data_IF_264467146665
#
_entry.id   IF_264467146665
#
_cell.length_a   1.000
_cell.length_b   1.000
_cell.length_c   1.000
_cell.angle_alpha   90.00
_cell.angle_beta   90.00
_cell.angle_gamma   90.00
#
_symmetry.space_group_name_H-M   'P 1'
#
loop_
_entity.id
_entity.type
_entity.pdbx_description
1 polymer ?
#
# COMPACT_ATOMS: atom_id res chain seq x y z
N UNK A 1 -6.51 -1.88 -22.27
CA UNK A 1 -4.93 -1.52 -22.19
C UNK A 1 -4.90 -2.75 -20.87
N UNK A 2 -3.83 -3.05 -20.95
CA UNK A 2 -3.28 -4.01 -20.13
C UNK A 2 -3.07 -3.22 -18.96
N UNK A 3 -3.40 -4.31 -17.80
CA UNK A 3 -2.84 -3.63 -16.41
C UNK A 3 -1.01 -3.64 -16.00
N UNK A 4 -0.18 -3.06 -16.73
CA UNK A 4 1.24 -2.73 -16.09
C UNK A 4 1.89 -2.97 -15.20
N UNK A 5 1.20 -2.36 -14.29
CA UNK A 5 1.19 -1.50 -12.66
C UNK A 5 0.11 -2.15 -11.97
N UNK A 6 0.28 -3.97 -11.35
CA UNK A 6 -0.93 -3.80 -10.46
C UNK A 6 -1.41 -2.95 -9.17
N UNK A 7 0.22 -3.18 -8.60
CA UNK A 7 0.15 -1.90 -7.60
C UNK A 7 -0.11 -0.24 -7.78
N UNK A 8 -0.12 -0.05 -8.60
CA UNK A 8 -0.49 1.13 -9.12
C UNK A 8 -1.95 1.43 -8.98
N UNK A 9 -2.93 0.16 -9.59
CA UNK A 9 -4.04 -0.33 -9.90
C UNK A 9 -4.49 -0.25 -8.30
N UNK A 10 -4.34 -0.90 -7.56
CA UNK A 10 -4.75 -1.31 -6.19
C UNK A 10 -4.84 0.40 -5.63
N UNK A 11 -3.53 1.15 -6.08
CA UNK A 11 -3.50 2.04 -5.06
C UNK A 11 -4.79 3.51 -5.63
N UNK A 12 -4.87 3.03 -7.37
CA UNK A 12 -5.86 3.56 -7.36
C UNK A 12 -7.54 3.52 -7.17
N UNK A 13 -7.79 1.98 -7.17
CA UNK A 13 -8.69 1.76 -6.41
C UNK A 13 -9.11 2.08 -5.22
N UNK A 14 -8.50 1.85 -4.23
CA UNK A 14 -8.56 2.62 -2.79
C UNK A 14 -8.58 4.02 -2.87
N UNK A 15 -8.25 4.86 -3.70
CA UNK A 15 -8.16 6.72 -3.74
C UNK A 15 -10.00 6.71 -4.18
N UNK A 16 -10.50 6.01 -5.57
CA UNK A 16 -11.79 6.12 -5.93
C UNK A 16 -12.43 5.42 -5.20
N UNK A 17 -12.29 4.50 -4.80
CA UNK A 17 -13.34 3.65 -3.28
C UNK A 17 -13.55 5.33 -2.09
N UNK A 18 -12.51 5.83 -2.15
CA UNK A 18 -12.55 6.93 -0.84
C UNK A 18 -13.60 7.98 -1.08
N UNK A 19 -13.09 8.32 -2.94
CA UNK A 19 -14.03 9.58 -3.24
C UNK A 19 -15.13 9.50 -2.96
N UNK A 20 -16.12 8.16 -3.28
CA UNK A 20 -17.47 8.29 -3.19
C UNK A 20 -17.64 7.37 -1.78
N UNK A 21 -17.09 7.54 -0.63
CA UNK A 21 -16.87 6.76 0.38
C UNK A 21 -17.68 5.41 0.31
N UNK A 22 -17.03 4.99 -0.23
CA UNK A 22 -17.17 3.06 -0.25
C UNK A 22 -16.42 2.42 0.78
N UNK A 23 -17.65 1.41 1.82
CA UNK A 23 -17.03 1.31 2.99
C UNK A 23 -15.80 0.09 2.58
N UNK A 24 -15.76 -0.65 1.37
CA UNK A 24 -14.78 -1.60 1.02
C UNK A 24 -14.57 -1.47 -0.32
N UNK A 25 -13.10 -1.85 -0.99
CA UNK A 25 -12.99 -2.41 -2.36
C UNK A 25 -12.60 -3.95 -2.41
N UNK A 26 -12.42 -4.13 -3.80
CA UNK A 26 -12.20 -5.37 -4.21
C UNK A 26 -10.98 -5.56 -5.30
N UNK A 27 -10.07 -6.21 -5.48
CA UNK A 27 -8.99 -6.20 -6.38
C UNK A 27 -8.42 -7.53 -6.44
N UNK A 28 -7.89 -7.57 -7.80
CA UNK A 28 -7.23 -9.14 -8.01
C UNK A 28 -6.19 -9.52 -6.72
N UNK A 29 -5.86 -11.02 -6.03
CA UNK A 29 -5.51 -10.46 -5.27
C UNK A 29 -3.51 -10.80 -5.58
N UNK A 30 -2.46 -10.49 -5.16
CA UNK A 30 -1.24 -11.39 -5.04
C UNK A 30 -0.86 -11.22 -3.94
N UNK A 31 0.39 -11.59 -3.66
CA UNK A 31 1.08 -11.68 -2.33
C UNK A 31 1.60 -10.24 -1.99
N UNK A 32 1.84 -9.66 -2.79
CA UNK A 32 2.70 -8.34 -2.76
C UNK A 32 1.64 -7.73 -2.86
N UNK A 33 0.49 -7.31 -2.88
CA UNK A 33 -0.74 -6.92 -2.35
C UNK A 33 -1.35 -7.08 -1.28
N UNK A 34 -1.46 -8.02 -1.10
CA UNK A 34 -1.77 -8.64 0.08
C UNK A 34 -0.38 -8.18 1.82
N UNK A 35 0.34 -8.13 1.81
CA UNK A 35 1.70 -7.70 2.13
C UNK A 35 1.65 -6.38 2.08
N UNK A 36 1.12 -5.51 1.31
CA UNK A 36 0.70 -3.80 1.31
C UNK A 36 -0.57 -3.91 2.26
N UNK A 37 -1.35 -4.70 1.90
CA UNK A 37 -2.97 -4.46 2.96
C UNK A 37 -2.48 -4.65 4.54
N UNK A 38 -1.98 -5.99 4.73
CA UNK A 38 -0.98 -5.84 5.99
C UNK A 38 -0.10 -4.34 6.29
N UNK A 39 0.59 -4.05 5.86
CA UNK A 39 0.88 -2.54 6.39
C UNK A 39 0.22 -1.65 6.74
N UNK A 40 -0.58 -1.54 5.37
CA UNK A 40 -1.58 -0.60 6.04
C UNK A 40 -2.68 -0.20 7.24
N UNK A 41 -3.24 -2.41 7.26
CA UNK A 41 -3.57 -1.88 8.63
C UNK A 41 -2.90 -1.91 9.80
N UNK A 42 -1.87 -2.49 9.77
CA UNK A 42 -0.45 -2.58 11.27
C UNK A 42 -0.55 -0.97 11.21
N UNK A 43 -0.43 -0.52 10.45
CA UNK A 43 0.12 1.43 10.15
C UNK A 43 -1.64 2.27 10.70
N UNK A 44 -2.85 1.57 10.76
CA UNK A 44 -3.80 2.01 11.10
C UNK A 44 -4.75 2.90 10.28
N UNK A 45 -4.47 2.78 8.36
CA UNK A 45 -4.91 3.11 7.46
C UNK A 45 -6.01 2.53 6.85
N UNK A 46 -5.87 1.21 6.96
CA UNK A 46 -7.39 0.80 6.83
C UNK A 46 -8.16 -0.46 8.06
N UNK A 47 -9.03 -0.64 8.27
CA UNK A 47 -9.84 -1.12 9.11
C UNK A 47 -9.46 -2.66 9.25
N UNK A 48 -9.28 -3.23 8.03
CA UNK A 48 -9.25 -5.02 7.35
C UNK A 48 -9.18 -4.95 6.09
N UNK A 49 -8.47 -6.41 6.01
CA UNK A 49 -8.87 -6.75 4.92
C UNK A 49 -8.80 -8.44 4.87
N UNK A 50 -9.50 -8.82 3.55
CA UNK A 50 -9.54 -10.71 3.87
C UNK A 50 -9.35 -11.13 2.02
N UNK A 51 -8.81 -11.67 2.39
CA UNK A 51 -8.02 -12.82 0.99
C UNK A 51 -9.57 -13.93 1.14
N UNK A 52 -10.32 -13.78 -0.49
CA UNK A 52 -11.51 -14.58 -0.40
C UNK A 52 -11.19 -15.41 -2.12
N UNK A 53 -12.13 -16.53 -2.10
CA UNK A 53 -11.80 -16.98 -3.61
C UNK A 53 -13.43 -16.57 -4.37
N UNK A 54 -13.51 -15.92 -5.23
CA UNK A 54 -14.77 -15.89 -6.17
C UNK A 54 -14.40 -16.49 -7.61
N UNK A 55 -15.51 -16.89 -8.03
CA UNK A 55 -15.58 -18.11 -9.53
C UNK A 55 -13.78 -18.76 -9.79
N UNK A 56 -13.56 -19.05 -8.75
CA UNK A 56 -11.81 -19.82 -8.55
C UNK A 56 -11.07 -18.75 -8.69
N UNK A 57 -11.29 -17.53 -8.91
CA UNK A 57 -10.28 -16.19 -8.59
C UNK A 57 -10.10 -16.00 -7.26
N UNK A 58 -8.35 -15.27 -6.53
CA UNK A 58 -8.09 -15.01 -5.62
C UNK A 58 -8.63 -13.45 -5.36
N UNK A 59 -9.08 -13.20 -4.75
CA UNK A 59 -9.52 -11.70 -4.48
C UNK A 59 -9.31 -10.99 -2.56
N UNK A 60 -8.89 -9.75 -3.37
CA UNK A 60 -8.41 -9.22 -1.77
C UNK A 60 -9.30 -8.16 -1.57
N UNK A 61 -9.86 -8.12 -0.50
CA UNK A 61 -11.21 -7.60 0.00
C UNK A 61 -10.73 -5.89 0.95
N UNK A 62 -10.46 -4.96 0.81
CA UNK A 62 -10.19 -4.44 1.62
C UNK A 62 -11.06 -3.28 2.29
N UNK A 63 -11.49 -3.49 3.70
CA UNK A 63 -11.94 -2.39 4.48
C UNK A 63 -11.39 -1.11 4.55
N UNK A 64 -12.07 -0.11 4.20
CA UNK A 64 -11.34 1.21 4.11
C UNK A 64 -11.57 1.70 5.36
N UNK A 65 -11.54 2.75 6.06
CA UNK A 65 -11.26 3.41 7.23
C UNK A 65 -11.45 5.12 7.12
N UNK A 66 -13.13 5.40 7.94
CA UNK A 66 -12.98 6.80 7.96
C UNK A 66 -13.29 7.29 9.52
N UNK A 67 -12.98 8.59 9.71
CA UNK A 67 -13.04 9.12 10.55
C UNK A 67 -14.08 10.44 10.42
N UNK A 68 -14.61 10.54 11.17
CA UNK A 68 -16.13 11.97 11.48
C UNK A 68 -16.21 12.57 9.88
N UNK A 69 -15.96 11.00 8.91
CA UNK A 69 -17.42 11.11 7.63
C UNK A 69 -15.28 11.36 6.33
N UNK A 70 -14.19 11.17 6.97
CA UNK A 70 -13.68 11.57 6.16
C UNK A 70 -12.73 10.36 5.99
N UNK A 71 -11.76 10.22 4.98
CA UNK A 71 -11.31 8.96 4.66
C UNK A 71 -9.54 9.34 5.47
N UNK A 72 -9.51 7.90 6.24
CA UNK A 72 -8.06 7.96 7.02
C UNK A 72 -6.89 8.29 6.25
N UNK A 73 -7.08 7.62 5.21
CA UNK A 73 -5.95 8.15 4.03
C UNK A 73 -5.90 9.29 3.36
N UNK A 74 -5.19 10.40 3.66
CA UNK A 74 -5.42 11.40 2.69
C UNK A 74 -4.58 11.43 1.58
N UNK A 75 -3.64 10.45 1.70
CA UNK A 75 -2.47 10.77 0.26
C UNK A 75 -2.05 9.00 0.23
N UNK A 76 -2.12 9.14 -1.22
CA UNK A 76 -1.71 7.48 -1.16
C UNK A 76 -1.29 7.49 -2.93
N UNK A 77 0.65 7.46 -2.71
CA UNK A 77 1.10 7.64 -4.16
C UNK A 77 2.15 6.55 -4.61
N UNK A 78 2.05 6.00 -5.80
CA UNK A 78 3.07 5.02 -6.56
C UNK A 78 3.86 5.83 -6.31
N UNK A 79 5.89 5.34 -6.27
CA UNK A 79 6.82 5.85 -6.17
C UNK A 79 7.47 5.18 -7.52
N UNK A 80 7.94 3.90 -7.00
CA UNK A 80 8.46 3.22 -8.09
C UNK A 80 7.57 2.39 -9.02
N UNK A 81 7.69 2.23 -10.24
CA UNK A 81 6.94 1.69 -11.60
C UNK A 81 7.80 1.29 -12.62
N UNK A 82 6.91 0.31 -13.36
CA UNK A 82 7.83 -0.93 -13.87
C UNK A 82 8.39 -0.03 -15.06
N UNK A 83 8.89 1.39 -15.29
CA UNK A 83 9.18 2.13 -16.49
C UNK A 83 10.51 3.15 -15.72
N UNK A 84 10.27 2.59 -14.31
CA UNK A 84 11.27 3.61 -13.32
C UNK A 84 11.33 3.00 -12.10
N UNK A 85 12.10 1.84 -11.65
CA UNK A 85 11.84 1.70 -10.43
C UNK A 85 13.39 2.49 -9.85
N UNK A 86 12.70 2.71 -8.52
CA UNK A 86 13.17 3.20 -7.54
C UNK A 86 13.29 2.57 -6.16
N UNK A 87 14.42 2.45 -6.28
CA UNK A 87 15.39 1.97 -5.15
C UNK A 87 16.62 2.33 -4.08
N UNK A 88 16.39 2.17 -2.59
CA UNK A 88 17.21 3.14 -1.69
C UNK A 88 17.69 2.24 -0.92
N UNK A 89 19.33 2.52 -0.40
CA UNK A 89 19.65 1.85 0.59
C UNK A 89 18.96 2.63 2.02
N UNK A 90 19.43 1.70 2.99
CA UNK A 90 18.72 1.79 4.36
C UNK A 90 18.79 3.10 5.16
N UNK A 91 20.26 4.16 4.39
CA UNK A 91 20.00 5.46 5.26
C UNK A 91 19.82 6.44 4.31
N UNK A 92 18.49 5.77 2.78
CA UNK A 92 18.61 6.98 1.80
C UNK A 92 17.00 6.72 2.07
N UNK A 93 16.42 5.92 1.94
CA UNK A 93 15.13 5.94 2.46
C UNK A 93 14.09 6.75 2.80
N UNK A 94 13.30 7.21 2.10
CA UNK A 94 12.26 8.82 2.44
C UNK A 94 11.80 8.91 3.61
N UNK A 95 11.43 9.52 4.31
CA UNK A 95 10.77 10.16 5.08
C UNK A 95 9.31 10.53 4.81
N UNK A 96 8.31 10.64 5.08
CA UNK A 96 6.93 11.30 4.23
C UNK A 96 6.16 11.97 5.21
N UNK A 97 6.10 13.38 4.88
CA UNK A 97 5.73 14.40 5.86
C UNK A 97 6.47 14.24 7.27
N UNK A 98 7.92 14.10 7.18
CA UNK A 98 8.73 14.38 8.23
C UNK A 98 8.21 13.59 9.26
N UNK A 99 7.74 12.51 8.63
CA UNK A 99 7.33 11.10 9.67
C UNK A 99 5.78 10.74 10.25
N UNK A 100 5.06 11.89 9.48
CA UNK A 100 3.90 11.60 10.07
C UNK A 100 3.27 10.25 9.00
N UNK A 101 3.65 10.78 7.85
CA UNK A 101 3.25 9.37 7.06
C UNK A 101 4.28 8.37 6.71
N UNK A 102 4.06 7.50 6.26
CA UNK A 102 5.07 6.05 5.65
C UNK A 102 5.66 5.84 4.03
N UNK A 103 6.67 5.24 4.09
CA UNK A 103 6.94 4.43 2.56
C UNK A 103 6.74 2.93 3.09
N UNK A 104 6.38 2.59 2.10
CA UNK A 104 5.95 1.28 1.79
C UNK A 104 6.82 0.67 0.89
N UNK A 105 8.02 -0.24 1.47
CA UNK A 105 9.47 -0.35 0.77
C UNK A 105 9.39 -2.22 0.71
N UNK A 106 8.97 -2.74 -0.48
CA UNK A 106 10.08 -3.90 -0.46
C UNK A 106 11.53 -4.40 -0.06
N UNK A 107 11.42 -5.06 0.73
CA UNK A 107 12.97 -5.68 0.93
C UNK A 107 13.33 -6.91 0.76
N UNK A 108 14.77 -7.26 0.97
CA UNK A 108 14.56 -9.10 0.98
C UNK A 108 14.27 -9.89 2.40
N UNK A 109 13.75 -8.88 3.36
CA UNK A 109 12.94 -9.06 4.75
C UNK A 109 11.08 -8.78 4.60
N UNK A 110 11.18 -8.63 3.51
CA UNK A 110 9.44 -8.85 3.47
C UNK A 110 9.47 -7.29 3.18
N UNK A 111 7.78 -6.73 2.85
CA UNK A 111 7.09 -6.05 2.58
C UNK A 111 7.47 -5.31 4.06
N UNK A 112 7.72 -3.96 3.99
CA UNK A 112 7.74 -3.15 5.52
C UNK A 112 7.54 -1.61 5.22
N UNK A 113 7.14 -0.73 6.54
CA UNK A 113 7.86 0.52 6.56
C UNK A 113 9.30 0.94 6.17
N UNK A 114 8.87 2.13 5.79
CA UNK A 114 10.35 2.83 6.09
C UNK A 114 10.94 2.93 7.51
N UNK A 115 10.49 2.93 8.46
CA UNK A 115 10.77 3.03 9.78
C UNK A 115 11.09 1.48 10.16
N UNK A 116 10.24 0.34 9.91
CA UNK A 116 11.08 -0.58 10.34
C UNK A 116 11.66 -0.93 9.17
N UNK A 117 12.56 -1.00 7.87
CA UNK A 117 13.53 -0.66 6.85
C UNK A 117 14.55 -0.46 7.70
N UNK A 118 14.32 1.24 7.81
CA UNK A 118 15.79 1.63 8.71
C UNK A 118 16.08 0.88 10.38
N UNK A 119 15.27 0.64 11.33
CA UNK A 119 15.61 -0.30 12.10
C UNK A 119 15.87 -1.63 12.17
N UNK A 120 15.86 -2.46 10.96
CA UNK A 120 15.89 -3.61 10.47
C UNK A 120 17.38 -3.50 10.02
N UNK A 121 18.14 -2.26 9.31
CA UNK A 121 19.00 -2.31 8.52
C UNK A 121 19.35 -2.87 7.13
N UNK A 122 18.02 -2.91 6.62
CA UNK A 122 17.81 -2.50 4.98
C UNK A 122 17.00 -1.69 4.46
N UNK A 123 17.10 -1.79 2.99
CA UNK A 123 17.06 -1.11 2.26
C UNK A 123 16.25 -1.96 1.29
N UNK A 124 15.51 -1.24 0.11
CA UNK A 124 14.70 -1.72 -1.23
C UNK A 124 14.07 -1.13 -1.65
N UNK A 125 13.23 -1.59 -2.47
CA UNK A 125 12.34 -0.62 -3.70
C UNK A 125 10.86 0.10 -2.90
N UNK A 126 11.08 1.19 -2.57
CA UNK A 126 10.11 2.07 -2.53
C UNK A 126 8.56 2.42 -3.23
N UNK A 127 7.99 1.45 -3.03
CA UNK A 127 6.64 1.24 -3.73
C UNK A 127 5.74 2.37 -3.65
N UNK A 128 5.60 3.08 -2.33
CA UNK A 128 4.46 3.68 -2.68
C UNK A 128 4.75 4.89 -1.19
N UNK A 129 3.86 5.94 -1.04
CA UNK A 129 3.96 7.40 0.05
C UNK A 129 2.33 6.39 0.33
N UNK A 130 2.19 7.02 1.59
CA UNK A 130 0.92 6.99 2.24
C UNK A 130 1.09 7.84 3.43
N UNK A 131 -0.38 8.37 3.49
CA UNK A 131 -0.38 9.72 4.53
C UNK A 131 -1.46 9.82 5.17
#
# INVERSE_FOLDING_TARGET
MSMSDPIADLLTRIRNAQLVNKPSVSVPASKVKAAIAQVLKDEGYIDDFRLKTEDGKSVLDIVLKYYAGRPVIERIERVSRPGLRVYKGRDAIPQVMNGLGVAIVTTPKGVMTDRKARATGVGGEVLCYVA
#
